data_IF_034829196954
#
_entry.id   IF_034829196954
#
_cell.length_a   1.000
_cell.length_b   1.000
_cell.length_c   1.000
_cell.angle_alpha   90.00
_cell.angle_beta   90.00
_cell.angle_gamma   90.00
#
_symmetry.space_group_name_H-M   'P 1'
#
loop_
_entity.id
_entity.type
_entity.pdbx_description
1 polymer ?
#
# COMPACT_ATOMS: atom_id res chain seq x y z
N UNK A 1 -17.00 4.66 -4.69
CA UNK A 1 -15.82 4.88 -5.25
C UNK A 1 -14.47 4.39 -4.52
N UNK A 2 -13.65 3.32 -4.27
CA UNK A 2 -12.72 3.40 -3.39
C UNK A 2 -11.17 3.28 -4.80
N UNK A 3 -10.06 3.68 -4.24
CA UNK A 3 -8.53 3.21 -4.22
C UNK A 3 -8.33 2.18 -4.40
N UNK A 4 -7.71 1.35 -4.92
CA UNK A 4 -7.20 -0.14 -4.44
C UNK A 4 -5.88 0.16 -4.58
N UNK A 5 -4.91 0.09 -3.77
CA UNK A 5 -3.73 0.76 -3.30
C UNK A 5 -2.67 -0.46 -3.42
N UNK A 6 -2.22 -1.21 -4.18
CA UNK A 6 -1.79 -2.77 -4.85
C UNK A 6 0.05 -2.35 -4.55
N UNK A 7 0.66 -1.31 -3.75
CA UNK A 7 1.70 -1.76 -3.40
C UNK A 7 2.08 -2.34 -1.92
N UNK A 8 3.21 -2.32 -1.65
CA UNK A 8 3.54 -3.11 -0.06
C UNK A 8 4.04 -1.84 0.20
N UNK A 9 3.41 -1.21 1.05
CA UNK A 9 4.12 -0.44 1.77
C UNK A 9 4.46 -0.58 3.84
N UNK A 10 5.80 -0.04 3.80
CA UNK A 10 6.19 -0.25 4.82
C UNK A 10 6.00 0.68 5.62
N UNK A 11 5.58 1.12 6.73
CA UNK A 11 5.10 2.12 7.81
C UNK A 11 6.14 2.28 8.95
N UNK A 12 6.88 3.09 9.33
CA UNK A 12 7.82 3.04 10.23
C UNK A 12 7.20 3.58 11.60
N UNK A 13 6.42 4.22 11.49
CA UNK A 13 5.91 5.18 12.74
C UNK A 13 4.69 5.80 12.35
N UNK A 14 4.15 6.42 13.49
CA UNK A 14 2.78 7.10 13.37
C UNK A 14 2.39 8.09 11.92
N UNK A 15 3.54 9.02 11.94
CA UNK A 15 4.18 10.28 11.08
C UNK A 15 3.90 9.77 9.72
N UNK A 16 4.36 8.66 9.82
CA UNK A 16 4.49 7.80 8.29
C UNK A 16 3.26 7.70 7.83
N UNK A 17 2.39 6.85 8.53
CA UNK A 17 0.85 6.57 8.66
C UNK A 17 0.37 7.31 8.21
N UNK A 18 0.03 9.17 8.91
CA UNK A 18 -0.38 9.82 8.24
C UNK A 18 -0.32 10.31 7.06
N UNK A 19 0.81 10.29 6.46
CA UNK A 19 1.38 10.69 5.21
C UNK A 19 0.92 9.67 4.22
N UNK A 20 0.43 8.50 4.52
CA UNK A 20 -0.28 7.81 3.32
C UNK A 20 -1.95 7.86 3.74
N UNK A 21 -2.32 8.15 4.70
CA UNK A 21 -3.88 8.22 4.42
C UNK A 21 -3.62 9.67 4.13
N UNK A 22 -3.50 10.34 4.24
CA UNK A 22 -3.37 11.73 3.11
C UNK A 22 -3.12 11.73 1.82
N UNK A 23 -2.11 10.69 1.36
CA UNK A 23 -1.67 10.63 0.00
C UNK A 23 -3.19 9.60 -0.75
N UNK A 24 -4.22 8.85 0.02
CA UNK A 24 -4.87 8.21 -0.11
C UNK A 24 -6.16 8.93 -0.28
N UNK A 25 -6.39 9.82 0.56
CA UNK A 25 -7.43 10.35 0.82
C UNK A 25 -7.41 11.53 -0.58
N UNK A 26 -6.09 12.03 -0.93
CA UNK A 26 -5.75 12.91 -2.02
C UNK A 26 -6.52 11.86 -3.63
N UNK A 27 -5.60 11.13 -3.36
CA UNK A 27 -6.00 9.67 -4.36
C UNK A 27 -7.55 9.57 -5.04
N UNK A 28 -8.37 9.10 -3.87
CA UNK A 28 -9.93 9.15 -3.89
C UNK A 28 -10.58 10.69 -4.13
N UNK A 29 -9.96 11.51 -3.87
CA UNK A 29 -10.71 13.35 -3.95
C UNK A 29 -10.21 13.47 -5.71
N UNK A 30 -8.86 12.88 -6.16
CA UNK A 30 -8.75 12.91 -7.21
C UNK A 30 -7.94 14.49 -7.23
N UNK A 31 -7.28 14.51 -6.56
CA UNK A 31 -6.70 15.94 -6.26
C UNK A 31 -5.48 15.77 -6.59
N UNK A 32 -4.53 14.69 -6.78
CA UNK A 32 -3.41 13.74 -7.61
C UNK A 32 -3.92 12.73 -7.77
N UNK A 33 -2.74 12.31 -8.00
CA UNK A 33 -2.43 10.47 -9.26
C UNK A 33 -1.12 10.10 -8.83
N UNK A 34 -1.42 9.00 -8.42
CA UNK A 34 0.33 8.10 -8.40
C UNK A 34 1.06 8.52 -9.33
N UNK A 35 0.85 8.75 -10.75
CA UNK A 35 1.73 8.92 -11.65
C UNK A 35 2.13 10.64 -11.47
N UNK A 36 1.78 11.25 -10.47
CA UNK A 36 1.96 12.55 -10.81
C UNK A 36 3.01 13.02 -9.02
N UNK A 37 2.50 12.23 -8.07
CA UNK A 37 3.30 11.82 -6.77
C UNK A 37 4.69 10.99 -7.06
N UNK A 38 4.59 9.82 -7.89
CA UNK A 38 5.43 8.48 -8.17
C UNK A 38 5.83 8.85 -9.90
N UNK A 39 6.51 9.99 -10.37
CA UNK A 39 6.54 9.66 -11.82
C UNK A 39 7.79 8.43 -11.87
N UNK A 40 7.46 8.22 -13.23
CA UNK A 40 8.27 6.61 -13.54
C UNK A 40 7.64 5.68 -12.66
N UNK A 41 7.04 5.71 -11.66
CA UNK A 41 6.67 4.65 -11.20
C UNK A 41 6.00 3.34 -12.00
N UNK A 42 6.48 2.20 -12.04
CA UNK A 42 5.66 1.25 -13.03
C UNK A 42 5.65 0.10 -12.24
N UNK A 43 5.22 -0.65 -10.77
CA UNK A 43 5.01 -1.27 -9.66
C UNK A 43 3.62 -1.56 -9.81
N UNK A 44 2.81 -2.08 -10.67
CA UNK A 44 1.18 -1.90 -10.31
C UNK A 44 0.80 -3.06 -9.95
N UNK A 45 -0.59 -4.01 -9.70
CA UNK A 45 -1.24 -5.15 -9.74
C UNK A 45 -0.47 -5.76 -9.69
N UNK A 46 0.10 -6.06 -11.50
CA UNK A 46 0.42 -7.38 -12.09
C UNK A 46 2.02 -7.69 -11.50
N UNK A 47 2.73 -5.97 -11.41
CA UNK A 47 3.69 -6.29 -10.59
C UNK A 47 3.53 -7.47 -9.19
N UNK A 48 2.67 -6.61 -8.31
CA UNK A 48 2.33 -6.96 -7.11
C UNK A 48 2.25 -8.79 -6.91
N UNK A 49 1.50 -9.00 -7.82
CA UNK A 49 0.74 -10.62 -8.02
C UNK A 49 1.57 -11.59 -8.05
N UNK A 50 2.55 -11.33 -9.44
CA UNK A 50 4.36 -12.07 -9.34
C UNK A 50 4.85 -12.42 -8.77
N UNK A 51 4.64 -11.07 -7.60
CA UNK A 51 5.26 -11.44 -6.14
C UNK A 51 5.08 -12.45 -4.97
N UNK A 52 3.61 -11.75 -5.08
CA UNK A 52 2.99 -13.14 -4.19
C UNK A 52 2.92 -14.41 -4.56
N UNK A 53 2.55 -14.73 -6.09
CA UNK A 53 3.16 -16.15 -6.16
C UNK A 53 4.83 -16.78 -6.18
N UNK A 54 5.50 -15.65 -5.90
CA UNK A 54 7.14 -15.79 -5.32
C UNK A 54 7.59 -15.79 -3.81
N UNK A 55 6.53 -15.49 -3.25
CA UNK A 55 6.72 -15.15 -1.84
C UNK A 55 6.15 -16.22 -0.55
N UNK A 56 7.31 -16.86 0.16
CA UNK A 56 7.16 -17.87 0.77
C UNK A 56 6.15 -17.72 2.23
N UNK A 57 5.26 -18.48 2.08
CA UNK A 57 4.12 -18.11 3.06
C UNK A 57 4.22 -17.39 4.08
N UNK A 58 5.52 -18.06 4.50
CA UNK A 58 6.40 -17.41 6.42
C UNK A 58 5.96 -15.69 6.52
N UNK A 59 6.15 -14.86 5.14
CA UNK A 59 6.50 -13.35 5.64
C UNK A 59 5.20 -12.72 5.21
N UNK A 60 4.23 -13.42 4.81
CA UNK A 60 2.38 -12.68 4.51
C UNK A 60 2.64 -13.00 6.16
N UNK A 61 2.73 -13.62 7.11
CA UNK A 61 2.10 -13.45 8.88
C UNK A 61 2.70 -12.55 9.38
N UNK A 62 3.38 -11.62 8.76
CA UNK A 62 4.27 -10.52 9.99
C UNK A 62 3.43 -9.39 9.73
N UNK A 63 2.51 -9.52 8.50
CA UNK A 63 1.95 -7.67 8.16
C UNK A 63 0.23 -7.88 8.70
N UNK A 64 0.09 -9.13 9.23
CA UNK A 64 -1.19 -9.33 10.38
C UNK A 64 -1.36 -8.76 11.57
N UNK A 65 -1.50 -7.15 11.50
CA UNK A 65 -1.23 -6.84 13.49
C UNK A 65 -2.39 -7.65 13.59
N UNK A 66 -2.35 -8.48 14.40
CA UNK A 66 -3.94 -9.17 15.18
C UNK A 66 -4.78 -7.65 15.43
N UNK A 67 -5.89 -7.81 15.66
CA UNK A 67 -7.18 -7.68 16.05
C UNK A 67 -7.81 -8.59 16.26
N UNK A 68 -7.10 -9.10 18.08
CA UNK A 68 -7.70 -10.14 18.53
C UNK A 68 -7.52 -10.01 19.77
N UNK A 69 -8.69 -9.32 20.51
CA UNK A 69 -8.91 -9.61 22.18
C UNK A 69 -8.05 -8.93 22.92
N UNK A 70 -8.73 -8.06 23.76
CA UNK A 70 -9.37 -8.42 25.48
C UNK A 70 -9.89 -6.72 25.45
#
# INVERSE_FOLDING_TARGET
MGVSLVAPLEVRNESELVAVANLARSLILGTTTLGAEFPGYRYGRTEWQSEQVQRDPNQIAHVSHAVAGT
#
